data_IF_039048475606
#
_entry.id   IF_039048475606
#
_cell.length_a   1.000
_cell.length_b   1.000
_cell.length_c   1.000
_cell.angle_alpha   90.00
_cell.angle_beta   90.00
_cell.angle_gamma   90.00
#
_symmetry.space_group_name_H-M   'P 1'
#
loop_
_entity.id
_entity.type
_entity.pdbx_description
1 polymer ?
#
# COMPACT_ATOMS: atom_id res chain seq x y z
N UNK A 1 -8.84 -15.21 20.14
CA UNK A 1 -7.19 -15.73 19.53
C UNK A 1 -6.55 -13.98 19.35
N UNK A 2 -5.94 -13.34 19.73
CA UNK A 2 -5.53 -11.77 20.35
C UNK A 2 -4.87 -11.78 18.81
N UNK A 3 -4.96 -10.50 18.46
CA UNK A 3 -4.43 -9.99 17.22
C UNK A 3 -2.60 -9.96 17.56
N UNK A 4 -2.38 -9.76 18.38
CA UNK A 4 -0.33 -10.51 18.91
C UNK A 4 0.16 -11.37 18.53
N UNK A 5 -0.96 -13.13 18.44
CA UNK A 5 -0.94 -14.27 18.34
C UNK A 5 -1.36 -14.93 17.20
N UNK A 6 -1.98 -13.51 16.17
CA UNK A 6 -2.18 -13.79 14.96
C UNK A 6 -1.26 -13.54 13.83
N UNK A 7 -0.60 -12.03 14.75
CA UNK A 7 0.57 -11.64 13.85
C UNK A 7 2.05 -12.57 14.26
N UNK A 8 2.24 -13.23 15.25
CA UNK A 8 3.23 -13.69 15.39
C UNK A 8 3.03 -15.20 14.68
N UNK A 9 1.93 -15.98 14.68
CA UNK A 9 1.77 -16.80 13.84
C UNK A 9 2.04 -16.79 12.44
N UNK A 10 1.75 -15.97 11.91
CA UNK A 10 1.61 -15.14 10.07
C UNK A 10 3.50 -14.75 10.07
N UNK A 11 3.73 -14.43 11.05
CA UNK A 11 5.37 -14.23 10.95
C UNK A 11 6.42 -15.19 11.30
N UNK A 12 5.81 -16.85 11.68
CA UNK A 12 6.34 -17.55 11.48
C UNK A 12 6.33 -18.42 10.47
N UNK A 13 5.30 -18.54 9.68
CA UNK A 13 4.73 -19.00 8.64
C UNK A 13 5.43 -18.40 7.72
N UNK A 14 5.93 -17.14 7.66
CA UNK A 14 6.15 -16.24 6.63
C UNK A 14 7.98 -16.62 6.61
N UNK A 15 7.94 -17.04 8.05
CA UNK A 15 9.96 -16.90 8.41
C UNK A 15 10.03 -18.59 7.92
N UNK A 16 9.32 -19.46 7.81
CA UNK A 16 9.36 -21.21 7.51
C UNK A 16 9.34 -21.08 5.89
N UNK A 17 8.82 -20.06 5.30
CA UNK A 17 8.66 -20.03 3.73
C UNK A 17 10.00 -19.52 3.13
N UNK A 18 11.24 -19.21 3.75
CA UNK A 18 12.31 -18.75 3.26
C UNK A 18 11.79 -17.09 2.92
N UNK A 19 10.96 -16.46 3.30
CA UNK A 19 10.98 -15.26 3.11
C UNK A 19 11.51 -14.31 3.67
N UNK A 20 12.21 -13.39 2.94
CA UNK A 20 13.04 -12.24 3.38
C UNK A 20 12.03 -11.19 4.59
N UNK A 21 12.23 -10.70 6.03
CA UNK A 21 12.00 -10.18 7.01
C UNK A 21 11.68 -8.63 6.61
N UNK A 22 11.92 -8.47 5.01
CA UNK A 22 11.60 -6.99 5.14
C UNK A 22 10.72 -7.59 3.80
N UNK A 23 9.90 -8.51 3.06
CA UNK A 23 9.52 -8.43 2.26
C UNK A 23 7.29 -8.58 2.99
N UNK A 24 7.87 -9.38 4.49
CA UNK A 24 6.31 -9.47 5.19
C UNK A 24 6.48 -8.28 6.19
N UNK A 25 7.38 -7.89 6.54
CA UNK A 25 7.33 -7.24 7.85
C UNK A 25 8.53 -5.38 7.16
N UNK A 26 7.70 -4.92 6.41
CA UNK A 26 8.28 -3.80 6.02
C UNK A 26 8.90 -2.74 7.22
N UNK A 27 9.80 -1.78 7.06
CA UNK A 27 9.78 -0.55 8.13
C UNK A 27 8.88 0.11 8.30
N UNK A 28 7.93 0.40 7.69
CA UNK A 28 6.72 1.19 7.88
C UNK A 28 5.66 0.44 8.47
N UNK A 29 5.37 -0.90 7.73
CA UNK A 29 4.17 -2.03 9.11
C UNK A 29 5.15 -2.10 10.11
N UNK A 30 6.50 -2.22 10.81
CA UNK A 30 6.92 -1.97 11.57
C UNK A 30 6.63 -1.03 12.61
N UNK A 31 6.43 -0.04 11.92
CA UNK A 31 6.50 1.19 12.75
C UNK A 31 4.68 1.59 13.22
N UNK A 32 4.02 1.17 12.54
CA UNK A 32 2.26 0.98 12.05
C UNK A 32 1.82 0.21 13.61
N UNK A 33 2.51 -1.15 13.68
CA UNK A 33 2.92 -2.35 14.80
C UNK A 33 3.06 -1.44 16.23
N UNK A 34 4.23 -0.56 16.44
CA UNK A 34 4.32 0.27 17.11
C UNK A 34 3.67 1.54 17.52
N UNK A 35 2.84 2.20 16.80
CA UNK A 35 1.77 2.79 16.83
C UNK A 35 0.29 1.89 17.75
N UNK A 36 0.35 0.93 17.59
CA UNK A 36 -0.82 0.06 18.18
C UNK A 36 -1.98 -0.19 16.93
N UNK A 37 -1.45 -0.19 15.61
CA UNK A 37 -2.13 0.16 14.17
C UNK A 37 -2.25 -1.69 14.26
N UNK A 38 -3.37 -2.46 14.20
CA UNK A 38 -3.83 -3.59 13.88
C UNK A 38 -3.86 -3.99 12.56
N UNK A 39 -2.67 -3.92 12.02
CA UNK A 39 -2.92 -4.48 10.46
C UNK A 39 -2.12 -5.59 10.27
N UNK A 40 -2.59 -7.28 9.51
CA UNK A 40 -1.76 -8.00 9.27
C UNK A 40 -0.76 -8.01 8.75
N UNK A 41 0.40 -8.71 8.23
CA UNK A 41 1.13 -8.84 7.28
C UNK A 41 0.47 -8.81 6.19
N UNK A 42 1.16 -7.83 4.97
CA UNK A 42 0.52 -8.10 3.52
C UNK A 42 0.18 -8.93 2.90
N UNK A 43 0.99 -9.99 2.92
CA UNK A 43 0.42 -11.47 2.81
C UNK A 43 -1.34 -11.83 2.96
N UNK A 44 -1.61 -11.42 4.56
CA UNK A 44 -2.71 -11.77 4.90
C UNK A 44 -3.53 -10.81 5.03
N UNK A 45 -3.63 -10.02 4.23
CA UNK A 45 -4.77 -9.08 3.98
C UNK A 45 -5.62 -9.24 3.02
N UNK A 46 -6.94 -8.80 3.21
CA UNK A 46 -8.04 -9.02 1.88
C UNK A 46 -7.80 -8.40 0.30
N UNK A 47 -7.83 -9.13 -0.15
CA UNK A 47 -7.43 -8.63 -1.65
C UNK A 47 -8.00 -7.11 -1.59
N UNK A 48 -9.01 -6.65 -1.54
CA UNK A 48 -9.76 -5.51 -1.33
C UNK A 48 -9.13 -4.49 -0.88
N UNK A 49 -8.63 -4.90 0.55
CA UNK A 49 -7.47 -3.67 1.31
C UNK A 49 -6.17 -3.13 0.87
N UNK A 50 -5.49 -4.51 0.20
CA UNK A 50 -4.56 -4.21 -0.57
C UNK A 50 -4.72 -3.45 -1.98
N UNK A 51 -6.00 -3.42 -2.67
CA UNK A 51 -6.35 -3.01 -3.84
C UNK A 51 -6.29 -1.30 -3.34
N UNK A 52 -7.39 -0.78 -2.16
CA UNK A 52 -7.24 0.46 -1.71
C UNK A 52 -6.27 0.72 -1.08
N UNK A 53 -5.09 0.53 -0.52
CA UNK A 53 -4.04 1.01 0.13
C UNK A 53 -2.92 1.61 -0.94
N UNK A 54 -2.70 -0.06 -2.13
CA UNK A 54 -1.82 0.43 -3.03
C UNK A 54 -2.32 1.23 -4.12
N UNK A 55 -3.60 1.07 -4.66
CA UNK A 55 -4.22 1.85 -5.79
C UNK A 55 -4.14 3.39 -5.26
N UNK A 56 -4.80 3.70 -4.24
CA UNK A 56 -4.62 5.05 -2.99
C UNK A 56 -3.45 5.60 -3.44
N UNK A 57 -2.01 5.06 -3.00
CA UNK A 57 -0.87 5.31 -2.83
C UNK A 57 -0.33 5.68 -4.33
N UNK A 58 -0.53 4.83 -5.34
CA UNK A 58 0.15 4.88 -6.73
C UNK A 58 -0.84 5.99 -7.01
N UNK A 59 -1.72 5.83 -6.94
CA UNK A 59 -2.27 7.01 -8.33
C UNK A 59 -2.26 8.45 -7.17
N UNK A 60 -2.29 8.91 -6.16
CA UNK A 60 -2.03 10.19 -5.74
C UNK A 60 -0.41 10.04 -6.03
N UNK A 61 0.43 9.63 -6.12
CA UNK A 61 1.91 9.62 -6.31
C UNK A 61 2.21 10.16 -7.62
N UNK A 62 1.51 9.02 -8.50
CA UNK A 62 1.40 9.09 -9.90
C UNK A 62 1.07 10.36 -10.59
N UNK A 63 -0.20 10.66 -10.13
CA UNK A 63 -1.23 12.02 -10.50
C UNK A 63 0.12 12.75 -9.79
N UNK A 64 0.28 13.37 -9.22
CA UNK A 64 1.24 14.28 -8.73
C UNK A 64 2.37 14.20 -9.51
N UNK A 65 3.21 13.32 -9.27
CA UNK A 65 4.69 13.53 -10.31
C UNK A 65 4.11 14.05 -11.69
N UNK A 66 3.02 13.27 -12.41
CA UNK A 66 2.98 13.38 -13.55
C UNK A 66 2.51 14.78 -13.89
N UNK A 67 1.73 15.46 -13.00
CA UNK A 67 1.17 16.64 -13.20
C UNK A 67 2.27 17.85 -13.24
N UNK A 68 2.93 17.38 -12.09
CA UNK A 68 4.44 19.01 -11.88
C UNK A 68 5.04 18.58 -13.34
N UNK A 69 5.46 17.26 -13.84
CA UNK A 69 6.73 17.15 -14.80
C UNK A 69 6.08 17.54 -16.34
N UNK A 70 4.81 16.89 -16.36
CA UNK A 70 4.19 17.00 -18.13
C UNK A 70 3.28 17.30 -17.74
N UNK A 71 1.61 17.26 -17.12
CA UNK A 71 0.63 17.54 -17.76
C UNK A 71 -0.14 19.40 -17.19
N UNK A 72 1.04 19.85 -16.12
CA UNK A 72 0.52 21.61 -15.77
C UNK A 72 1.30 22.14 -16.84
N UNK A 73 2.14 21.83 -17.91
CA UNK A 73 2.47 22.73 -19.38
C UNK A 73 1.61 22.49 -20.52
N UNK A 74 0.42 21.36 -20.11
CA UNK A 74 -0.60 20.91 -21.10
C UNK A 74 -2.29 21.83 -20.16
N UNK A 75 -1.83 22.62 -19.29
CA UNK A 75 -3.71 23.30 -18.61
C UNK A 75 -4.18 22.20 -17.42
N UNK A 76 -3.16 21.03 -17.62
CA UNK A 76 -4.29 20.09 -16.82
C UNK A 76 -4.76 20.76 -15.34
N UNK A 77 -5.03 20.34 -14.72
CA UNK A 77 -5.44 21.00 -13.23
C UNK A 77 -5.20 19.77 -12.33
N UNK A 78 -4.62 20.09 -10.98
CA UNK A 78 -4.02 18.97 -10.37
C UNK A 78 -5.19 18.12 -9.83
N UNK A 79 -5.89 18.66 -9.78
CA UNK A 79 -7.55 18.01 -9.13
C UNK A 79 -7.79 16.84 -10.65
N UNK A 80 -8.09 17.01 -11.58
CA UNK A 80 -8.19 16.13 -12.61
C UNK A 80 -6.61 15.16 -12.64
N UNK A 81 -5.54 15.60 -12.81
CA UNK A 81 -4.29 14.33 -12.96
C UNK A 81 -4.72 13.44 -11.46
N UNK A 82 -5.00 13.84 -10.51
CA UNK A 82 -4.65 12.97 -9.72
C UNK A 82 -6.30 12.06 -9.99
N UNK A 83 -7.76 12.14 -10.24
CA UNK A 83 -8.91 11.36 -10.28
C UNK A 83 -8.49 10.82 -11.49
N UNK A 84 -7.62 11.12 -12.59
CA UNK A 84 -7.46 10.44 -13.71
C UNK A 84 -6.59 9.14 -13.61
N UNK A 85 -5.60 9.86 -12.57
CA UNK A 85 -4.35 8.38 -11.87
C UNK A 85 -4.99 7.47 -10.88
N UNK A 86 -6.15 7.96 -10.23
CA UNK A 86 -6.78 6.85 -9.25
C UNK A 86 -7.78 5.99 -9.75
N UNK A 87 -8.15 6.27 -11.12
CA UNK A 87 -9.36 5.82 -11.64
C UNK A 87 -8.30 4.33 -12.78
N UNK A 88 -7.34 4.92 -13.40
CA UNK A 88 -6.09 4.57 -13.56
C UNK A 88 -5.61 3.16 -12.69
N UNK A 89 -5.07 3.89 -11.24
CA UNK A 89 -4.35 2.30 -10.98
C UNK A 89 -5.75 1.42 -10.04
N UNK A 90 -7.21 1.65 -9.85
CA UNK A 90 -7.93 0.48 -9.66
C UNK A 90 -8.69 -0.15 -10.92
N UNK A 91 -7.93 0.36 -12.14
CA UNK A 91 -8.80 -0.33 -12.96
C UNK A 91 -7.52 -1.53 -13.53
N UNK A 92 -6.41 -1.51 -13.18
CA UNK A 92 -5.23 -2.57 -13.20
C UNK A 92 -5.14 -3.45 -11.87
N UNK A 93 -5.53 -2.57 -10.90
CA UNK A 93 -5.59 -3.89 -9.62
C UNK A 93 -6.54 -4.83 -9.57
#
# INVERSE_FOLDING_TARGET
MSFERKKERALAIMESKNMWRSNYAPPLLRGLWKLGVKIPPLPFLSFWRITLMMGLMHGLLWGLMMWFFSWKDIGMQPSWAILRSLLGAFCLA
#
